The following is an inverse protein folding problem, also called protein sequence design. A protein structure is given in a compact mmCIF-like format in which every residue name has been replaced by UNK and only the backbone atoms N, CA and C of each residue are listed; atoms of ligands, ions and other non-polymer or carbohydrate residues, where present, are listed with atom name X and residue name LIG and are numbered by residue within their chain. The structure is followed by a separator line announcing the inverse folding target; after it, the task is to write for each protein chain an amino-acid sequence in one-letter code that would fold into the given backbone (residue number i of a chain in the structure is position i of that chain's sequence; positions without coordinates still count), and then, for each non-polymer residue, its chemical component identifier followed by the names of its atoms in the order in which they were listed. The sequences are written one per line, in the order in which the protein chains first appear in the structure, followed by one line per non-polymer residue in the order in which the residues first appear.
data_IF_325077324784
#
_entry.id   IF_325077324784
#
_cell.length_a   1.000
_cell.length_b   1.000
_cell.length_c   1.000
_cell.angle_alpha   90.00
_cell.angle_beta   90.00
_cell.angle_gamma   90.00
#
_symmetry.space_group_name_H-M   'P 1'
#
loop_
_entity.id
_entity.type
_entity.pdbx_description
1 polymer ?
#
# COMPACT_ATOMS: atom_id res chain seq x y z
N UNK A 1 1.49 -5.60 14.39
CA UNK A 1 1.17 -5.88 13.34
C UNK A 1 0.66 -4.77 12.34
N UNK A 2 -0.20 -3.63 12.75
CA UNK A 2 -0.54 -2.08 12.44
C UNK A 2 0.40 -1.74 11.31
N UNK A 3 1.46 -1.55 11.99
CA UNK A 3 2.56 -0.81 11.41
C UNK A 3 3.47 -1.88 10.34
N UNK A 4 3.74 -2.92 10.56
CA UNK A 4 4.16 -3.87 9.77
C UNK A 4 3.06 -4.13 8.31
N UNK A 5 1.67 -3.78 8.61
CA UNK A 5 0.91 -3.98 7.30
C UNK A 5 0.83 -2.73 6.34
N UNK A 6 1.22 -1.46 7.52
CA UNK A 6 1.23 0.21 7.17
C UNK A 6 2.52 -0.02 5.98
N UNK A 7 3.79 -0.49 6.50
CA UNK A 7 5.13 -0.23 6.01
C UNK A 7 5.44 -1.21 4.71
N UNK A 8 4.13 -2.32 4.56
CA UNK A 8 4.31 -3.20 3.60
C UNK A 8 3.29 -2.58 2.45
N UNK A 9 2.07 -1.85 3.16
CA UNK A 9 1.17 -1.40 1.99
C UNK A 9 2.28 -0.22 1.57
N UNK A 10 2.80 0.62 2.09
CA UNK A 10 3.67 1.95 1.58
C UNK A 10 4.80 1.48 0.47
N UNK A 11 5.73 0.27 0.76
CA UNK A 11 6.35 -0.42 -0.51
C UNK A 11 5.25 -1.01 -1.59
N UNK A 12 4.09 -1.21 -1.66
CA UNK A 12 3.61 -1.81 -2.71
C UNK A 12 3.27 -0.76 -3.27
N UNK A 13 2.62 0.83 -2.45
CA UNK A 13 2.13 2.02 -3.34
C UNK A 13 3.10 3.09 -3.71
N UNK A 14 4.58 2.65 -3.25
CA UNK A 14 6.00 3.11 -4.00
C UNK A 14 5.63 3.09 -5.50
N UNK A 15 6.24 1.59 -5.33
CA UNK A 15 6.48 1.02 -6.68
C UNK A 15 5.27 1.06 -7.76
N UNK A 16 3.69 0.79 -7.01
CA UNK A 16 2.99 1.03 -8.13
C UNK A 16 2.79 2.33 -9.11
N UNK A 17 2.94 3.67 -8.09
CA UNK A 17 2.63 5.32 -8.37
C UNK A 17 3.74 5.47 -9.51
N UNK A 18 4.86 5.40 -9.52
CA UNK A 18 5.84 5.81 -10.52
C UNK A 18 7.64 4.45 -11.20
N UNK A 19 7.28 3.91 -9.58
CA UNK A 19 8.36 3.15 -9.29
C UNK A 19 8.79 3.04 -8.13
N UNK A 20 9.95 1.52 -7.58
CA UNK A 20 10.31 1.72 -6.58
C UNK A 20 11.15 2.77 -5.94
N UNK A 21 10.93 3.66 -5.63
CA UNK A 21 11.58 4.98 -6.54
C UNK A 21 11.74 5.89 -4.87
N UNK A 22 10.50 5.97 -4.26
CA UNK A 22 10.68 6.92 -2.98
C UNK A 22 9.56 8.16 -3.06
N UNK A 23 9.12 7.97 -4.36
CA UNK A 23 8.80 9.35 -4.80
C UNK A 23 7.47 9.50 -4.25
N UNK A 24 7.19 8.52 -3.45
CA UNK A 24 5.56 8.92 -2.61
C UNK A 24 6.17 9.03 -1.13
N UNK A 25 7.26 9.31 -0.75
CA UNK A 25 7.39 9.84 0.50
C UNK A 25 7.99 11.50 0.28
N UNK A 26 8.16 12.18 -0.68
CA UNK A 26 8.78 12.81 -0.78
C UNK A 26 7.29 14.46 -0.25
N UNK A 27 7.19 15.20 0.73
CA UNK A 27 6.56 15.94 0.43
C UNK A 27 6.18 16.56 -0.36
N UNK A 28 4.73 16.74 -0.63
CA UNK A 28 4.11 17.44 -1.37
C UNK A 28 3.56 16.55 -3.35
N UNK A 29 4.01 15.19 -2.62
CA UNK A 29 3.59 14.47 -3.80
C UNK A 29 2.67 13.61 -3.40
N UNK A 30 1.15 13.22 -4.55
CA UNK A 30 0.17 12.63 -3.58
C UNK A 30 0.13 11.13 -3.04
N UNK A 31 -0.88 10.73 -1.89
CA UNK A 31 -0.63 10.14 -1.22
C UNK A 31 0.28 10.19 -0.07
N UNK A 32 1.40 11.49 -0.03
CA UNK A 32 2.59 10.84 0.43
C UNK A 32 2.41 11.65 2.02
N UNK A 33 3.24 12.49 2.95
CA UNK A 33 2.84 13.05 4.08
C UNK A 33 2.06 13.70 4.62
N UNK A 34 1.97 14.47 3.42
CA UNK A 34 1.45 15.94 3.63
C UNK A 34 -0.48 15.67 3.20
N UNK A 35 -0.72 14.47 2.75
CA UNK A 35 -1.80 14.08 1.97
C UNK A 35 -3.06 13.69 3.14
N UNK A 36 -4.34 14.50 3.31
CA UNK A 36 -5.41 14.27 4.60
C UNK A 36 -5.94 14.02 4.38
N UNK A 37 -6.74 14.54 2.66
CA UNK A 37 -7.95 14.33 2.52
C UNK A 37 -8.09 13.41 0.95
N UNK A 38 -7.45 12.77 0.43
CA UNK A 38 -7.51 12.21 -0.34
C UNK A 38 -8.32 10.58 0.16
N UNK A 39 -8.93 9.83 -1.10
CA UNK A 39 -9.68 8.92 -0.63
C UNK A 39 -9.13 7.48 0.00
N UNK A 40 -9.30 6.83 0.91
CA UNK A 40 -9.10 6.12 1.53
C UNK A 40 -7.57 4.68 0.74
N UNK A 41 -7.97 4.60 -0.75
CA UNK A 41 -7.15 3.76 -1.61
C UNK A 41 -5.90 4.52 -1.96
N UNK A 42 -5.19 6.28 -1.55
CA UNK A 42 -4.68 6.80 -1.50
C UNK A 42 -4.14 7.25 -0.20
N UNK A 43 -4.92 7.37 0.43
CA UNK A 43 -4.07 7.93 1.94
C UNK A 43 -3.43 6.88 2.43
N UNK A 44 -2.07 7.10 2.71
CA UNK A 44 -1.02 6.19 3.24
C UNK A 44 -0.89 6.40 5.18
N UNK A 45 -0.50 5.67 5.60
CA UNK A 45 -0.24 5.60 7.22
C UNK A 45 0.72 6.71 7.53
N UNK A 46 0.45 7.59 8.18
CA UNK A 46 1.48 9.15 8.65
C UNK A 46 2.79 8.09 9.67
N UNK A 47 2.25 7.38 10.25
CA UNK A 47 3.17 6.51 11.15
C UNK A 47 4.22 5.59 10.39
N UNK A 48 3.70 5.07 8.76
CA UNK A 48 5.33 4.66 8.03
C UNK A 48 5.81 5.15 7.68
N UNK A 49 5.47 6.70 7.12
CA UNK A 49 6.27 8.11 7.45
C UNK A 49 7.05 7.92 8.05
N UNK A 50 7.25 8.03 9.04
CA UNK A 50 7.55 8.81 10.63
C UNK A 50 8.54 7.08 10.93
N UNK A 51 8.21 6.15 10.97
CA UNK A 51 9.28 5.50 10.66
C UNK A 51 10.54 4.90 9.87
N UNK A 52 10.00 5.32 8.57
CA UNK A 52 10.97 5.58 7.51
C UNK A 52 12.07 6.41 7.44
N UNK A 53 11.70 7.86 8.05
CA UNK A 53 12.49 8.80 8.81
C UNK A 53 13.21 8.21 9.66
N UNK A 54 12.82 7.61 10.45
CA UNK A 54 13.43 7.64 11.89
C UNK A 54 14.68 6.57 11.49
N UNK A 55 14.13 4.97 10.36
CA UNK A 55 14.96 4.36 10.12
C UNK A 55 16.64 5.24 9.27
N UNK A 56 15.93 5.96 8.32
CA UNK A 56 16.73 7.00 7.61
C UNK A 56 17.79 7.20 8.46
N UNK A 57 17.43 8.27 9.62
CA UNK A 57 17.94 8.85 10.94
C UNK A 57 19.09 8.40 11.20
N UNK A 58 18.72 6.96 11.61
CA UNK A 58 19.54 5.36 12.30
C UNK A 58 20.40 5.20 11.19
N UNK A 59 20.25 5.01 9.91
CA UNK A 59 21.25 4.36 9.22
C UNK A 59 22.23 5.40 8.85
N UNK A 60 22.11 7.06 8.51
CA UNK A 60 22.62 8.01 8.23
C UNK A 60 23.66 7.82 9.70
N UNK A 61 23.19 7.87 10.83
CA UNK A 61 23.91 8.17 12.02
C UNK A 61 25.43 7.28 12.05
N UNK A 62 25.29 6.08 11.65
CA UNK A 62 25.76 4.53 11.80
C UNK A 62 26.67 4.34 10.72
N UNK A 63 25.78 4.45 9.27
CA UNK A 63 26.91 4.25 7.75
C UNK A 63 26.70 5.70 7.24
N UNK A 64 26.50 7.00 6.96
CA UNK A 64 26.31 8.32 6.41
C UNK A 64 25.06 8.27 5.15
N UNK A 65 24.99 8.65 4.60
CA UNK A 65 24.07 8.94 3.77
C UNK A 65 24.05 7.92 2.46
N UNK A 66 24.46 6.75 2.28
CA UNK A 66 24.75 5.80 1.37
C UNK A 66 23.61 5.10 1.30
N UNK A 67 22.44 4.45 2.26
CA UNK A 67 21.14 4.22 1.53
C UNK A 67 20.55 4.99 0.98
N UNK A 68 19.35 4.37 0.26
CA UNK A 68 18.41 5.36 -0.79
C UNK A 68 16.95 4.96 0.81
N UNK A 69 16.36 5.82 0.94
CA UNK A 69 15.10 6.10 1.47
C UNK A 69 13.78 4.82 0.15
N UNK A 70 14.33 4.66 -1.07
CA UNK A 70 13.84 3.35 -1.96
C UNK A 70 14.44 1.97 -0.84
N UNK A 71 15.44 1.74 -0.76
CA UNK A 71 16.14 0.68 -0.32
C UNK A 71 15.26 0.24 0.98
N UNK A 72 15.52 0.95 1.58
CA UNK A 72 15.05 1.52 3.20
C UNK A 72 13.39 1.14 3.20
N UNK A 73 12.57 1.69 2.32
CA UNK A 73 11.01 0.84 2.44
C UNK A 73 11.15 -0.26 2.24
N UNK A 74 11.76 -0.97 1.15
CA UNK A 74 11.97 -1.92 0.51
C UNK A 74 12.11 -3.00 1.66
N UNK A 75 13.14 -2.92 2.28
CA UNK A 75 13.94 -3.65 3.40
C UNK A 75 12.58 -3.50 4.86
N UNK A 76 12.17 -2.14 4.72
CA UNK A 76 11.50 -2.26 6.12
C UNK A 76 9.80 -3.34 5.70
N UNK A 77 9.55 -3.40 4.46
CA UNK A 77 8.30 -3.83 4.18
C UNK A 77 8.74 -5.82 4.38
N UNK A 78 9.92 -6.21 3.92
CA UNK A 78 10.80 -7.20 3.84
C UNK A 78 10.38 -7.77 5.21
N UNK A 79 11.38 -6.63 6.16
CA UNK A 79 11.79 -7.37 7.67
C UNK A 79 9.85 -6.82 8.68
N UNK A 80 8.75 -6.21 7.84
CA UNK A 80 7.52 -6.04 8.29
C UNK A 80 6.62 -8.15 8.14
N UNK A 81 7.11 -8.51 6.96
CA UNK A 81 6.87 -9.49 6.73
C UNK A 81 7.12 -10.45 7.89
N UNK A 82 8.43 -10.55 7.74
CA UNK A 82 8.59 -11.30 8.52
C UNK A 82 8.52 -11.81 9.88
N UNK A 83 8.87 -10.30 10.79
CA UNK A 83 8.42 -9.60 11.90
C UNK A 83 7.11 -9.91 12.37
N UNK A 84 6.11 -10.43 11.64
CA UNK A 84 4.82 -10.84 11.53
C UNK A 84 4.13 -12.41 11.43
N UNK A 85 5.32 -13.25 11.28
CA UNK A 85 4.83 -14.64 11.01
C UNK A 85 5.19 -14.73 9.68
N UNK A 86 5.45 -13.99 9.07
CA UNK A 86 5.42 -14.38 7.18
C UNK A 86 7.42 -15.37 6.71
N UNK A 87 7.21 -14.97 5.52
CA UNK A 87 8.86 -15.54 5.04
C UNK A 87 9.88 -14.59 5.06
N UNK A 88 10.95 -15.05 5.39
CA UNK A 88 12.00 -14.51 5.10
C UNK A 88 12.71 -14.60 3.62
N UNK A 89 12.52 -14.05 3.12
CA UNK A 89 13.39 -13.54 1.75
C UNK A 89 14.21 -12.70 1.48
N UNK A 90 15.08 -12.61 0.56
CA UNK A 90 16.41 -11.78 0.19
C UNK A 90 15.50 -10.75 -0.45
N UNK A 91 16.36 -9.56 -0.10
CA UNK A 91 15.63 -8.13 -1.00
C UNK A 91 16.60 -7.67 -1.56
N UNK A 92 16.74 -7.73 -3.13
CA UNK A 92 17.39 -7.09 -3.79
C UNK A 92 17.57 -5.39 -3.86
N UNK A 93 19.02 -4.73 -3.36
CA UNK A 93 19.12 -3.57 -3.54
C UNK A 93 19.75 -2.52 -3.94
N UNK A 94 19.68 -1.25 -3.93
CA UNK A 94 20.73 -0.50 -5.13
C UNK A 94 19.89 0.31 -5.90
N UNK A 95 18.44 0.80 -5.12
CA UNK A 95 17.55 1.37 -5.66
C UNK A 95 18.47 3.23 -5.56
N UNK A 96 17.43 4.06 -6.18
CA UNK A 96 18.06 5.31 -5.98
C UNK A 96 16.65 5.78 -5.69
N UNK A 97 16.80 6.86 -4.79
CA UNK A 97 15.84 8.23 -4.94
C UNK A 97 15.40 8.70 -5.91
N UNK A 98 14.11 9.05 -6.08
CA UNK A 98 13.28 9.63 -7.20
C UNK A 98 13.60 11.48 -6.61
N UNK A 99 13.61 12.24 -8.02
CA UNK A 99 13.63 13.59 -7.99
C UNK A 99 12.24 14.10 -7.82
N UNK A 100 11.57 13.49 -8.41
CA UNK A 100 10.05 13.94 -9.09
C UNK A 100 8.54 13.50 -8.04
N UNK A 101 7.76 14.36 -7.92
CA UNK A 101 6.97 13.71 -7.45
C UNK A 101 6.08 12.83 -7.90
N UNK A 102 4.79 12.19 -6.76
CA UNK A 102 4.23 11.59 -7.51
C UNK A 102 2.76 12.53 -7.53
N UNK A 103 2.30 12.09 -8.63
CA UNK A 103 1.13 13.41 -9.59
C UNK A 103 -0.21 12.41 -8.79
N UNK A 104 -1.01 13.17 -8.42
CA UNK A 104 -2.60 12.52 -8.86
C UNK A 104 -3.00 12.08 -9.95
N UNK A 105 -2.60 12.66 -10.76
CA UNK A 105 -2.82 11.81 -11.97
C UNK A 105 -1.42 10.22 -12.41
N UNK A 106 -0.83 10.44 -12.10
CA UNK A 106 -0.06 9.58 -11.27
C UNK A 106 -0.42 8.07 -11.33
N UNK A 107 -0.56 8.63 -9.83
CA UNK A 107 -1.60 7.68 -8.78
C UNK A 107 -3.08 7.20 -8.94
N UNK A 108 -3.34 7.89 -9.79
CA UNK A 108 -4.89 7.23 -10.27
C UNK A 108 -5.00 6.21 -11.47
N UNK A 109 -3.86 6.44 -12.44
CA UNK A 109 -3.18 5.91 -13.60
C UNK A 109 -3.09 4.56 -13.18
N UNK A 110 -2.12 4.52 -11.55
CA UNK A 110 -1.62 3.22 -11.66
C UNK A 110 -1.81 2.29 -10.44
N UNK A 111 -2.47 2.52 -9.53
CA UNK A 111 -2.90 2.23 -8.18
C UNK A 111 -4.32 1.86 -8.85
N UNK A 112 -4.86 0.60 -8.28
CA UNK A 112 -5.89 -0.25 -8.25
C UNK A 112 -6.95 0.13 -7.17
N UNK A 113 -8.09 0.57 -8.01
CA UNK A 113 -9.17 1.08 -6.94
C UNK A 113 -9.94 -0.65 -6.35
N UNK A 114 -10.03 -0.64 -4.93
CA UNK A 114 -10.58 -1.93 -4.03
C UNK A 114 -12.27 -2.24 -4.91
N UNK A 115 -12.95 -1.45 -5.43
CA UNK A 115 -13.56 -2.41 -6.48
C UNK A 115 -13.23 -2.72 -8.11
N UNK A 116 -12.29 -2.69 -8.51
CA UNK A 116 -11.29 -3.04 -9.36
C UNK A 116 -11.85 -4.79 -9.39
N UNK A 117 -12.64 -5.47 -10.75
CA UNK A 117 -12.47 -6.62 -11.17
C UNK A 117 -11.19 -7.59 -11.39
N UNK A 118 -11.24 -8.76 -11.61
CA UNK A 118 -9.98 -9.47 -11.49
C UNK A 118 -9.27 -9.00 -13.03
N UNK A 119 -9.56 -8.79 -14.10
CA UNK A 119 -9.54 -8.33 -15.39
C UNK A 119 -8.91 -6.80 -15.83
N UNK A 120 -9.56 -5.88 -15.25
CA UNK A 120 -8.63 -4.37 -14.81
C UNK A 120 -7.80 -4.87 -13.79
N UNK A 121 -7.74 -5.84 -12.91
CA UNK A 121 -6.44 -6.01 -11.70
C UNK A 121 -5.26 -6.68 -12.95
N UNK A 122 -5.58 -7.28 -13.69
CA UNK A 122 -4.60 -8.08 -14.65
C UNK A 122 -4.24 -7.26 -15.69
N UNK A 123 -4.87 -6.57 -16.05
CA UNK A 123 -4.26 -5.49 -16.59
C UNK A 123 -3.50 -4.68 -16.38
N UNK A 124 -3.67 -3.62 -15.01
CA UNK A 124 -3.34 -2.79 -13.98
C UNK A 124 -1.57 -4.14 -13.48
N UNK A 125 -1.30 -5.09 -13.23
CA UNK A 125 -0.32 -5.58 -12.80
C UNK A 125 0.73 -5.62 -14.13
N UNK A 126 -0.03 -6.28 -15.21
CA UNK A 126 0.65 -6.22 -16.24
C UNK A 126 1.56 -5.13 -17.17
N UNK A 127 0.95 -3.87 -16.60
CA UNK A 127 1.88 -3.12 -17.12
C UNK A 127 3.30 -2.65 -16.21
N UNK A 128 3.40 -3.50 -15.30
CA UNK A 128 4.47 -3.49 -14.38
C UNK A 128 5.17 -5.00 -14.39
N UNK A 129 4.74 -5.35 -15.59
CA UNK A 129 5.33 -6.59 -15.88
C UNK A 129 4.89 -8.00 -14.74
N UNK A 130 4.10 -7.91 -14.22
CA UNK A 130 3.50 -8.77 -13.16
C UNK A 130 2.64 -9.45 -13.84
N UNK A 131 2.65 -10.93 -13.29
CA UNK A 131 1.77 -12.58 -13.65
C UNK A 131 0.42 -12.18 -13.05
N UNK A 132 -0.12 -13.20 -13.77
CA UNK A 132 -1.31 -13.36 -12.78
C UNK A 132 -1.14 -14.35 -11.40
N UNK A 133 -0.27 -14.77 -11.42
CA UNK A 133 0.72 -15.01 -10.08
C UNK A 133 1.03 -14.23 -9.25
N UNK A 134 1.71 -13.50 -9.80
CA UNK A 134 2.11 -12.24 -9.21
C UNK A 134 0.73 -11.45 -7.73
N UNK A 135 0.32 -11.16 -8.93
CA UNK A 135 -1.28 -10.83 -8.77
C UNK A 135 -1.85 -11.60 -7.37
N UNK A 136 -2.31 -12.61 -7.39
CA UNK A 136 -2.70 -13.58 -6.28
C UNK A 136 -2.18 -13.68 -5.76
N UNK A 137 -0.43 -14.10 -5.31
CA UNK A 137 0.82 -13.95 -4.45
C UNK A 137 0.45 -12.61 -3.73
N UNK A 138 0.23 -11.36 -4.12
CA UNK A 138 0.77 -9.69 -3.71
C UNK A 138 -0.72 -10.21 -2.93
N UNK A 139 -1.63 -10.33 -3.37
CA UNK A 139 -2.83 -10.19 -2.77
C UNK A 139 -3.14 -10.81 -1.48
N UNK A 140 -2.04 -11.54 -1.10
CA UNK A 140 -1.79 -12.20 -0.11
C UNK A 140 -1.61 -11.18 1.26
N UNK A 141 -1.28 -10.19 0.57
CA UNK A 141 -0.90 -8.98 1.60
C UNK A 141 -1.89 -8.30 2.82
N UNK A 142 -2.66 -8.81 2.34
CA UNK A 142 -4.37 -8.27 2.86
C UNK A 142 -4.54 -9.18 4.05
N UNK A 143 -3.40 -10.29 4.38
CA UNK A 143 -3.55 -11.11 5.56
C UNK A 143 -3.54 -9.84 6.78
N UNK A 144 -3.15 -9.17 7.24
CA UNK A 144 -2.64 -8.21 7.65
C UNK A 144 -3.04 -6.42 7.32
N UNK A 145 -3.43 -5.88 8.70
CA UNK A 145 -3.76 -4.47 7.74
C UNK A 145 -5.05 -4.68 8.56
N UNK A 146 -5.80 -3.02 8.25
CA UNK A 146 -6.95 -2.95 8.17
C UNK A 146 -7.75 -2.22 6.73
N UNK A 147 -8.84 -2.16 6.58
CA UNK A 147 -10.21 -1.09 5.14
C UNK A 147 -10.63 -0.34 6.17
N UNK A 148 -10.61 1.02 5.12
CA UNK A 148 -11.83 2.07 5.50
C UNK A 148 -13.12 0.88 5.34
N UNK A 149 -14.12 1.38 5.71
CA UNK A 149 -15.58 1.16 5.58
C UNK A 149 -15.92 1.38 4.30
N UNK A 150 -15.41 2.68 4.03
CA UNK A 150 -16.01 3.48 1.96
C UNK A 150 -15.26 2.65 1.18
N UNK A 151 -14.02 2.04 1.56
CA UNK A 151 -13.57 0.86 0.10
C UNK A 151 -14.52 -0.34 0.17
N UNK A 152 -15.35 -0.64 0.60
CA UNK A 152 -16.13 -1.83 0.55
C UNK A 152 -17.34 -1.49 0.80
N UNK A 153 -18.09 -0.47 1.12
CA UNK A 153 -19.78 -0.22 1.07
C UNK A 153 -20.42 -0.13 0.14
N UNK A 154 -19.82 0.03 -0.98
CA UNK A 154 -20.91 -0.29 -1.75
C UNK A 154 -20.83 -1.85 -2.53
N UNK A 155 -20.48 -2.75 -1.52
CA UNK A 155 -20.68 -4.39 -1.32
C UNK A 155 -21.87 -4.40 -0.84
N UNK A 156 -22.17 -3.60 0.02
CA UNK A 156 -23.13 -3.63 1.51
C UNK A 156 -24.52 -2.91 1.24
N UNK A 157 -24.74 -1.86 0.30
CA UNK A 157 -25.98 -1.29 0.10
C UNK A 157 -25.67 -0.28 -1.16
N UNK A 158 -27.08 -0.06 -1.75
CA UNK A 158 -28.36 -0.37 -1.25
C UNK A 158 -28.59 -1.83 -1.34
N UNK A 159 -27.82 -2.40 -2.23
CA UNK A 159 -27.93 -4.04 -2.49
C UNK A 159 -26.67 -4.65 -2.16
N UNK A 160 -26.61 -5.97 -1.23
CA UNK A 160 -25.38 -6.28 -0.86
C UNK A 160 -25.24 -7.65 -2.55
N UNK A 161 -23.37 -7.47 -2.32
CA UNK A 161 -23.05 -7.92 -3.29
C UNK A 161 -23.60 -9.32 -3.02
N UNK A 162 -23.92 -10.74 -4.15
CA UNK A 162 -24.44 -11.60 -4.33
C UNK A 162 -23.23 -12.59 -3.82
N UNK A 163 -22.15 -12.29 -3.96
CA UNK A 163 -20.95 -13.42 -3.66
C UNK A 163 -20.28 -13.12 -2.38
N UNK A 164 -20.70 -12.26 -1.44
CA UNK A 164 -20.56 -11.81 -0.16
C UNK A 164 -21.11 -12.67 0.75
N UNK A 165 -20.31 -13.81 1.85
CA UNK A 165 -21.07 -14.83 2.59
C UNK A 165 -22.59 -13.72 3.14
N UNK A 166 -23.46 -14.13 3.47
CA UNK A 166 -24.07 -13.61 4.26
C UNK A 166 -24.23 -13.03 5.92
N UNK A 167 -23.41 -13.75 6.23
CA UNK A 167 -22.95 -13.79 8.14
C UNK A 167 -22.13 -12.96 7.85
N UNK A 168 -21.15 -12.70 6.84
CA UNK A 168 -19.82 -11.92 6.81
C UNK A 168 -20.25 -10.50 6.56
N UNK A 169 -21.24 -10.49 5.79
CA UNK A 169 -22.23 -9.26 5.29
C UNK A 169 -22.56 -8.99 6.84
N UNK A 170 -23.48 -9.29 7.49
CA UNK A 170 -24.12 -8.82 8.93
C UNK A 170 -23.49 -8.44 9.70
N UNK A 171 -22.19 -8.88 10.08
CA UNK A 171 -21.16 -8.37 10.97
C UNK A 171 -20.54 -7.21 9.98
N UNK A 172 -20.31 -6.81 8.72
CA UNK A 172 -19.78 -5.79 8.50
C UNK A 172 -20.65 -4.35 8.27
N UNK A 173 -21.81 -4.86 8.42
CA UNK A 173 -23.14 -3.59 8.43
C UNK A 173 -23.07 -3.44 9.72
N UNK A 174 -22.89 -4.28 11.19
CA UNK A 174 -22.44 -3.96 12.34
C UNK A 174 -21.35 -2.69 12.46
N UNK A 175 -20.13 -2.78 11.80
CA UNK A 175 -18.64 -2.05 11.43
C UNK A 175 -19.21 -1.04 11.01
N UNK A 176 -19.86 -1.21 9.65
CA UNK A 176 -20.42 0.13 8.85
C UNK A 176 -21.92 0.23 8.22
N UNK A 177 -22.50 1.05 9.60
CA UNK A 177 -23.85 0.57 9.64
C UNK A 177 -24.72 1.64 8.48
N UNK A 178 -24.04 2.64 7.89
CA UNK A 178 -24.38 3.18 6.56
C UNK A 178 -23.56 3.57 5.55
N UNK A 179 -23.96 3.80 4.08
CA UNK A 179 -23.08 4.17 2.56
C UNK A 179 -22.06 5.35 3.38
N UNK A 180 -20.65 5.28 3.00
CA UNK A 180 -20.07 6.15 3.21
C UNK A 180 -19.79 6.61 4.56
N UNK A 181 -19.58 5.93 5.45
CA UNK A 181 -19.46 5.80 6.61
C UNK A 181 -17.70 5.00 6.48
#
# INVERSE_FOLDING_TARGET
ITQAAGLLRLHFHDCFVQGCDGSVLLDGSESGPSEQDAPPNLTLRKESFKIINELQSLIQYYCGPVVSCSDIVALAARDSVYLVGGPYYDMPLGRKDSLNFATLASTLANLPNPSSNTTTLLTAFATKNLTMRDLVALSGGHTIGRGHCTSFTDRLYPIQDPTMDQTFANNLKLTCPAPNT
#
